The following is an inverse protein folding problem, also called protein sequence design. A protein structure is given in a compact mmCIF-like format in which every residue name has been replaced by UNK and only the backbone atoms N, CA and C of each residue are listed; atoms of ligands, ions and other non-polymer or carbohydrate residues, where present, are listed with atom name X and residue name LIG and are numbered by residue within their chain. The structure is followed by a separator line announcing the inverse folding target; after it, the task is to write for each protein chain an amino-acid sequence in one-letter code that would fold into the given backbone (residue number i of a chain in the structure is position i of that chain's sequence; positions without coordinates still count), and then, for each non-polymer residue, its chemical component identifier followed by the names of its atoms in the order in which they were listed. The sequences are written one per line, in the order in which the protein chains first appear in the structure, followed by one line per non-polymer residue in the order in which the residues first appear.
data_IF_714138467910
#
_entry.id   IF_714138467910
#
_cell.length_a   1.000
_cell.length_b   1.000
_cell.length_c   1.000
_cell.angle_alpha   90.00
_cell.angle_beta   90.00
_cell.angle_gamma   90.00
#
_symmetry.space_group_name_H-M   'P 1'
#
loop_
_entity.id
_entity.type
_entity.pdbx_description
1 polymer ?
#
# COMPACT_ATOMS: atom_id res chain seq x y z
N UNK A 1 -1.39 -8.49 -0.74
CA UNK A 1 -2.02 -9.67 -1.71
C UNK A 1 -4.10 -8.85 -1.48
N UNK A 2 -4.77 -8.94 -2.53
CA UNK A 2 -6.02 -8.61 -2.77
C UNK A 2 -7.05 -9.48 -2.69
N UNK A 3 -7.99 -9.24 -1.68
CA UNK A 3 -9.20 -10.36 -1.94
C UNK A 3 -10.32 -9.57 -2.00
N UNK A 4 -10.97 -10.81 -2.89
CA UNK A 4 -12.37 -10.41 -3.82
C UNK A 4 -13.36 -10.67 -2.43
N UNK A 5 -14.52 -9.75 -1.75
CA UNK A 5 -15.11 -11.01 -0.62
C UNK A 5 -16.72 -10.00 -1.25
N UNK A 6 -17.53 -10.98 -1.12
CA UNK A 6 -18.94 -10.90 -0.87
C UNK A 6 -19.17 -10.12 0.06
N UNK A 7 -20.31 -8.93 0.43
CA UNK A 7 -20.59 -8.77 1.64
C UNK A 7 -22.08 -9.75 2.19
N UNK A 8 -22.72 -10.40 1.08
CA UNK A 8 -23.77 -11.03 1.46
C UNK A 8 -23.38 -12.61 1.58
N UNK A 9 -22.36 -13.01 2.13
CA UNK A 9 -21.85 -14.34 2.24
C UNK A 9 -23.43 -14.91 3.17
N UNK A 10 -23.88 -17.05 2.40
CA UNK A 10 -24.28 -17.62 3.21
C UNK A 10 -24.45 -17.63 5.05
N UNK A 11 -22.93 -17.47 5.69
CA UNK A 11 -22.92 -17.70 6.72
C UNK A 11 -22.60 -16.69 7.55
N UNK A 12 -22.40 -15.50 6.85
CA UNK A 12 -21.51 -14.53 7.45
C UNK A 12 -21.73 -13.10 7.08
N UNK A 13 -21.67 -12.02 7.60
CA UNK A 13 -21.59 -10.38 7.17
C UNK A 13 -20.22 -10.74 6.54
N UNK A 14 -19.65 -10.47 4.94
CA UNK A 14 -18.54 -9.97 4.74
C UNK A 14 -17.61 -9.04 5.52
N UNK A 15 -17.91 -8.08 5.92
CA UNK A 15 -17.59 -7.43 7.01
C UNK A 15 -16.74 -7.51 8.10
N UNK A 16 -17.46 -8.67 8.49
CA UNK A 16 -16.91 -9.38 10.29
C UNK A 16 -16.00 -10.49 9.50
N UNK A 17 -15.67 -11.29 8.29
CA UNK A 17 -14.34 -11.64 7.86
C UNK A 17 -13.58 -10.90 7.09
N UNK A 18 -13.81 -9.36 7.19
CA UNK A 18 -12.60 -8.63 6.38
C UNK A 18 -12.22 -8.00 7.71
N UNK A 19 -13.09 -7.68 9.04
CA UNK A 19 -12.00 -7.19 10.09
C UNK A 19 -11.31 -8.14 10.96
N UNK A 20 -11.33 -9.93 10.67
CA UNK A 20 -10.68 -10.94 11.34
C UNK A 20 -8.83 -10.98 10.20
N UNK A 21 -9.53 -10.70 9.14
CA UNK A 21 -8.32 -11.01 7.78
C UNK A 21 -7.12 -9.74 8.06
N UNK A 22 -7.76 -8.39 8.30
CA UNK A 22 -7.54 -7.36 8.56
C UNK A 22 -6.32 -7.22 9.78
N UNK A 23 -7.04 -7.98 11.04
CA UNK A 23 -6.35 -7.83 12.49
C UNK A 23 -5.15 -8.67 12.23
N UNK A 24 -4.44 -9.90 11.17
CA UNK A 24 -3.92 -10.70 11.09
C UNK A 24 -3.27 -10.81 10.07
N UNK A 25 -3.32 -9.44 9.09
CA UNK A 25 -2.63 -9.09 7.38
C UNK A 25 -2.88 -7.95 6.97
N UNK A 26 -2.02 -7.47 6.24
CA UNK A 26 -2.59 -6.02 5.71
C UNK A 26 -3.10 -5.84 4.43
N UNK A 27 -3.86 -7.19 4.15
CA UNK A 27 -4.38 -7.65 2.66
C UNK A 27 -5.49 -6.80 2.43
N UNK A 28 -5.44 -6.25 1.06
CA UNK A 28 -6.16 -5.28 0.50
C UNK A 28 -8.07 -6.05 0.22
N UNK A 29 -9.32 -5.30 0.36
CA UNK A 29 -10.33 -6.03 0.51
C UNK A 29 -11.12 -5.01 -1.14
N UNK A 30 -11.98 -5.96 -1.85
CA UNK A 30 -12.74 -5.27 -2.74
C UNK A 30 -14.14 -6.26 -2.37
N UNK A 31 -15.12 -5.02 -1.73
CA UNK A 31 -16.19 -5.58 -1.34
C UNK A 31 -16.97 -5.82 -3.08
N UNK A 32 -17.72 -6.73 -3.30
CA UNK A 32 -18.96 -6.93 -4.09
C UNK A 32 -20.45 -6.37 -3.18
N UNK A 33 -21.08 -5.48 -3.70
CA UNK A 33 -22.21 -5.10 -2.78
C UNK A 33 -23.44 -5.08 -3.20
N UNK A 34 -24.59 -5.33 -2.96
CA UNK A 34 -25.76 -4.26 -3.83
C UNK A 34 -26.16 -2.96 -3.43
N UNK A 35 -27.14 -2.61 -4.38
CA UNK A 35 -27.50 -1.16 -3.90
C UNK A 35 -28.10 -1.01 -2.60
N UNK A 36 -28.46 -1.84 -2.13
CA UNK A 36 -29.57 -1.84 -1.16
C UNK A 36 -28.84 -1.84 0.12
N UNK A 37 -27.90 -2.59 0.12
CA UNK A 37 -26.30 -2.50 1.19
C UNK A 37 -25.23 -0.94 1.13
N UNK A 38 -25.35 -0.61 -0.06
CA UNK A 38 -24.88 0.44 -0.55
C UNK A 38 -24.93 1.72 1.31
N UNK A 39 -26.27 1.22 1.62
CA UNK A 39 -26.51 2.68 2.67
C UNK A 39 -25.89 2.41 4.01
N UNK A 40 -24.94 1.35 4.17
CA UNK A 40 -24.26 0.83 5.05
C UNK A 40 -22.93 1.41 4.72
N UNK A 41 -22.50 2.26 4.11
CA UNK A 41 -21.51 2.89 3.88
C UNK A 41 -21.21 3.98 4.33
N UNK A 42 -21.56 4.66 5.25
CA UNK A 42 -21.70 5.77 5.99
C UNK A 42 -21.66 5.51 7.72
N UNK A 43 -21.95 4.57 8.16
CA UNK A 43 -21.83 3.62 9.65
C UNK A 43 -21.03 3.72 10.40
N UNK A 44 -19.58 4.23 9.55
CA UNK A 44 -18.30 3.93 10.43
C UNK A 44 -17.32 2.86 10.77
N UNK A 45 -17.21 2.46 9.52
CA UNK A 45 -15.57 1.47 8.36
C UNK A 45 -15.11 2.67 8.59
N UNK A 46 -13.43 2.56 9.42
CA UNK A 46 -12.09 3.22 9.92
C UNK A 46 -11.17 3.83 8.48
N UNK A 47 -11.17 5.01 8.37
CA UNK A 47 -10.11 5.19 7.26
C UNK A 47 -8.99 4.38 7.15
N UNK A 48 -9.16 3.63 5.85
CA UNK A 48 -8.01 2.27 5.63
C UNK A 48 -8.72 0.87 5.29
N UNK A 49 -9.98 1.17 4.83
CA UNK A 49 -10.84 0.02 4.54
C UNK A 49 -10.88 0.41 2.31
N UNK A 50 -10.09 0.18 1.81
CA UNK A 50 -10.97 -0.75 0.89
C UNK A 50 -12.08 -1.20 0.13
N UNK A 51 -12.07 -0.72 -1.33
CA UNK A 51 -12.81 -0.29 -1.97
C UNK A 51 -14.03 -0.84 -2.11
N UNK A 52 -15.35 -0.44 -2.65
CA UNK A 52 -16.34 -1.19 -2.84
C UNK A 52 -16.71 -1.67 -4.74
N UNK A 53 -17.17 -2.11 -5.09
CA UNK A 53 -17.93 -2.60 -6.20
C UNK A 53 -19.56 -3.17 -6.36
N UNK A 54 -20.28 -2.14 -6.53
CA UNK A 54 -21.51 -2.48 -6.61
C UNK A 54 -22.44 -2.97 -7.91
N UNK A 55 -23.24 -4.16 -7.16
CA UNK A 55 -23.81 -5.08 -8.20
C UNK A 55 -25.21 -4.71 -8.92
N UNK A 56 -25.18 -5.11 -10.14
CA UNK A 56 -24.78 -5.82 -11.44
C UNK A 56 -23.16 -4.89 -11.85
N UNK A 57 -22.50 -5.78 -11.71
CA UNK A 57 -21.18 -5.78 -12.84
C UNK A 57 -21.03 -5.69 -13.92
N UNK A 58 -19.81 -5.44 -14.29
CA UNK A 58 -19.14 -6.02 -15.87
C UNK A 58 -17.64 -6.51 -15.43
N UNK A 59 -17.27 -7.10 -16.19
CA UNK A 59 -16.18 -8.01 -15.92
C UNK A 59 -15.20 -7.00 -16.00
N UNK A 60 -15.29 -5.72 -16.60
CA UNK A 60 -14.02 -4.69 -17.27
C UNK A 60 -14.14 -3.95 -15.80
N UNK A 61 -15.15 -3.43 -15.22
CA UNK A 61 -14.96 -2.56 -13.91
C UNK A 61 -14.75 -3.24 -12.61
N UNK A 62 -14.70 -4.51 -13.00
CA UNK A 62 -13.95 -5.29 -11.77
C UNK A 62 -12.38 -5.28 -11.69
N UNK A 63 -12.12 -5.45 -13.47
CA UNK A 63 -10.50 -5.63 -13.75
C UNK A 63 -10.18 -4.00 -13.19
N UNK A 64 -10.89 -3.35 -13.84
CA UNK A 64 -10.49 -1.68 -13.66
C UNK A 64 -10.41 -1.42 -12.26
N UNK A 65 -11.60 -2.21 -11.03
CA UNK A 65 -10.89 -1.54 -9.43
C UNK A 65 -9.71 -1.98 -9.07
N UNK A 66 -10.20 -3.61 -9.50
CA UNK A 66 -8.27 -4.51 -8.92
C UNK A 66 -6.97 -4.35 -9.40
N UNK A 67 -7.05 -3.21 -11.03
CA UNK A 67 -6.12 -2.72 -10.93
C UNK A 67 -5.70 -1.40 -10.01
N UNK A 68 -6.98 -0.52 -10.00
CA UNK A 68 -6.96 0.45 -9.37
C UNK A 68 -6.25 -0.01 -7.56
N UNK A 69 -6.64 -0.47 -7.58
CA UNK A 69 -6.28 -1.08 -6.18
C UNK A 69 -4.41 -1.46 -5.71
N UNK A 70 -4.29 -2.33 -6.78
CA UNK A 70 -2.99 -2.78 -6.99
C UNK A 70 -1.93 -1.55 -7.52
N UNK A 71 -2.57 -0.77 -8.01
CA UNK A 71 -2.06 0.23 -8.29
C UNK A 71 -1.40 1.19 -6.68
N UNK A 72 -2.46 1.23 -6.09
CA UNK A 72 -2.05 2.05 -4.67
C UNK A 72 -1.26 1.39 -3.75
N UNK A 73 -0.79 -0.37 -3.83
CA UNK A 73 0.26 -0.88 -3.18
C UNK A 73 0.92 -1.15 -3.70
N UNK A 74 1.35 -0.41 -5.30
CA UNK A 74 2.64 -0.18 -4.97
C UNK A 74 3.07 1.49 -4.89
N UNK A 75 2.37 2.37 -5.05
CA UNK A 75 2.45 3.68 -4.24
C UNK A 75 2.25 3.77 -2.68
N UNK A 76 2.42 2.86 -1.66
CA UNK A 76 2.44 2.50 -0.41
C UNK A 76 3.88 1.89 -0.21
N UNK A 77 4.23 1.17 -1.13
CA UNK A 77 5.11 0.22 -1.15
C UNK A 77 6.65 1.11 -1.59
N UNK A 78 6.71 1.91 -2.46
CA UNK A 78 7.75 2.78 -2.66
C UNK A 78 7.74 4.61 -1.96
N UNK A 79 8.76 4.77 -1.16
CA UNK A 79 9.20 5.87 -1.11
C UNK A 79 9.74 6.72 -1.93
N UNK A 80 9.39 7.71 -2.16
CA UNK A 80 10.63 9.04 -3.15
C UNK A 80 10.98 10.44 -2.73
N UNK A 81 12.14 10.50 -2.74
CA UNK A 81 12.67 11.34 -2.41
C UNK A 81 13.60 12.19 -3.30
N UNK A 82 13.49 13.40 -3.51
CA UNK A 82 14.02 14.36 -4.67
C UNK A 82 15.41 15.00 -3.66
N UNK A 83 16.38 14.29 -4.02
CA UNK A 83 17.55 14.57 -3.67
C UNK A 83 18.50 15.84 -4.44
N UNK A 84 19.63 16.19 -3.60
CA UNK A 84 20.66 17.51 -4.20
C UNK A 84 21.27 16.50 -5.70
N UNK A 85 21.64 15.70 -5.53
CA UNK A 85 22.27 15.02 -6.07
C UNK A 85 21.28 13.87 -7.17
N UNK A 86 19.91 13.45 -7.18
CA UNK A 86 18.99 12.61 -7.72
C UNK A 86 17.78 12.46 -7.27
N UNK A 87 17.51 11.42 -8.27
CA UNK A 87 16.27 11.00 -7.54
C UNK A 87 16.55 9.72 -6.08
N UNK A 88 16.06 9.57 -5.34
CA UNK A 88 16.25 8.58 -4.44
C UNK A 88 14.93 7.47 -4.21
N UNK A 89 14.52 6.26 -4.27
CA UNK A 89 13.18 5.55 -4.54
C UNK A 89 13.88 4.63 -3.63
N UNK A 90 12.72 4.51 -2.60
CA UNK A 90 13.29 3.24 -1.52
C UNK A 90 11.66 2.37 -1.64
N UNK A 91 12.21 0.94 -2.46
CA UNK A 91 11.13 0.18 -2.03
C UNK A 91 11.25 -0.97 -1.03
N UNK A 92 9.84 -0.94 -0.45
CA UNK A 92 9.87 -1.74 1.11
C UNK A 92 10.43 -3.25 1.09
N UNK A 93 9.21 -3.32 -0.16
CA UNK A 93 8.76 -5.03 -0.15
C UNK A 93 10.12 -5.72 -0.38
N UNK A 94 10.88 -5.08 -1.68
CA UNK A 94 12.43 -5.75 -2.23
C UNK A 94 13.29 -5.34 -1.18
N UNK A 95 13.13 -4.35 -0.16
CA UNK A 95 14.21 -3.81 0.51
C UNK A 95 15.36 -3.71 -0.17
N UNK A 96 14.82 -2.61 -1.38
CA UNK A 96 15.84 -2.34 -2.26
C UNK A 96 15.85 -0.50 -2.15
N UNK A 97 17.23 0.30 -2.46
CA UNK A 97 16.96 1.46 -3.03
C UNK A 97 17.85 1.32 -4.12
N UNK A 98 17.20 2.70 -4.67
CA UNK A 98 18.08 3.22 -6.16
C UNK A 98 18.31 4.61 -6.12
N UNK A 99 19.05 5.44 -6.60
CA UNK A 99 19.68 6.63 -6.82
C UNK A 99 19.68 6.58 -8.05
N UNK A 100 18.97 7.41 -8.80
CA UNK A 100 18.99 7.88 -10.26
C UNK A 100 18.59 6.75 -11.55
N UNK A 101 17.93 5.50 -10.39
CA UNK A 101 17.68 4.20 -10.75
C UNK A 101 18.76 3.47 -11.19
N UNK A 102 19.78 3.75 -10.61
CA UNK A 102 21.16 2.54 -10.26
C UNK A 102 20.38 1.96 -8.77
N UNK A 103 20.52 0.76 -8.46
CA UNK A 103 20.83 -0.19 -7.11
C UNK A 103 21.80 -0.13 -6.43
N UNK A 104 21.32 1.11 -5.38
CA UNK A 104 22.59 0.92 -3.86
C UNK A 104 22.56 -0.30 -3.23
N UNK A 105 23.81 -1.13 -3.19
CA UNK A 105 24.66 -2.07 -2.37
C UNK A 105 24.50 -1.65 -1.33
N UNK A 106 23.35 -2.12 -0.57
CA UNK A 106 23.61 -1.51 1.01
C UNK A 106 23.20 -3.39 1.86
N UNK A 107 23.98 -3.09 2.95
CA UNK A 107 23.49 -4.44 3.75
C UNK A 107 22.10 -4.09 4.28
N UNK A 108 21.66 -5.12 5.14
CA UNK A 108 20.08 -5.32 5.49
C UNK A 108 20.39 -4.04 6.30
N UNK A 109 21.19 -3.94 7.79
CA UNK A 109 20.94 -2.77 8.30
C UNK A 109 21.31 -1.33 7.72
N UNK A 110 21.96 -1.08 6.64
CA UNK A 110 21.78 -0.08 6.09
C UNK A 110 20.33 0.78 5.23
N UNK A 111 19.94 -0.62 4.68
CA UNK A 111 18.57 -0.24 4.33
C UNK A 111 17.29 0.24 5.73
N UNK A 112 17.54 -0.49 6.83
CA UNK A 112 16.79 -0.33 7.71
C UNK A 112 16.85 0.80 8.65
N UNK A 113 18.46 1.64 8.17
CA UNK A 113 18.81 2.94 8.54
C UNK A 113 17.67 4.20 7.50
N UNK A 114 18.31 3.91 6.43
CA UNK A 114 17.65 4.24 5.62
C UNK A 114 15.85 4.57 5.72
N UNK A 115 15.28 3.25 5.77
CA UNK A 115 13.52 3.61 6.10
C UNK A 115 13.40 3.76 7.01
N UNK A 116 14.21 3.61 8.15
CA UNK A 116 14.07 4.61 9.43
C UNK A 116 14.00 6.34 8.99
N UNK A 117 15.10 6.51 8.76
CA UNK A 117 15.25 7.99 8.10
C UNK A 117 14.20 8.73 7.16
N UNK A 118 13.65 7.82 6.47
CA UNK A 118 12.57 8.26 5.52
C UNK A 118 11.46 8.53 5.81
N UNK A 119 11.18 7.81 7.57
CA UNK A 119 9.65 8.05 7.70
C UNK A 119 9.53 9.06 9.00
N UNK A 120 10.55 9.19 9.09
CA UNK A 120 11.44 10.94 10.56
C UNK A 120 10.98 12.51 9.75
N UNK A 121 10.00 12.79 10.40
CA UNK A 121 9.72 14.30 10.34
C UNK A 121 11.33 15.22 9.48
N UNK A 122 11.97 14.65 10.52
CA UNK A 122 13.70 15.25 10.08
C UNK A 122 14.65 15.37 9.34
N UNK A 123 13.94 13.85 8.45
CA UNK A 123 14.83 11.91 7.75
C UNK A 123 15.53 12.82 6.55
N UNK A 124 14.97 13.86 6.03
CA UNK A 124 15.51 14.35 4.81
C UNK A 124 16.78 14.88 4.74
N UNK A 125 17.17 15.26 6.32
CA UNK A 125 18.90 15.48 5.67
C UNK A 125 20.13 14.51 6.54
N UNK A 126 19.01 12.99 7.39
CA UNK A 126 19.70 12.56 7.61
C UNK A 126 20.04 11.14 6.51
N UNK A 127 19.13 10.95 5.53
CA UNK A 127 19.22 11.08 4.48
C UNK A 127 20.42 11.11 3.43
N UNK A 128 20.27 12.43 3.37
CA UNK A 128 21.55 13.15 2.51
C UNK A 128 23.19 12.78 2.97
N UNK A 129 22.71 12.87 4.42
CA UNK A 129 24.39 12.87 4.96
C UNK A 129 24.66 11.47 5.29
N UNK A 130 23.76 10.16 5.00
CA UNK A 130 24.10 8.81 4.92
C UNK A 130 24.60 8.19 3.54
N UNK A 131 23.64 9.25 2.62
CA UNK A 131 24.46 8.57 1.41
C UNK A 131 25.58 9.40 1.02
N UNK A 132 25.95 10.13 1.82
CA UNK A 132 26.57 11.05 1.24
C UNK A 132 27.83 10.49 1.53
N UNK A 133 28.08 9.34 2.65
CA UNK A 133 29.02 8.50 3.02
C UNK A 133 28.94 7.19 2.57
N UNK A 134 28.09 6.55 1.69
CA UNK A 134 28.18 5.54 1.11
C UNK A 134 28.37 5.58 -0.45
N UNK A 135 28.66 6.80 -0.82
CA UNK A 135 28.72 7.28 -2.59
C UNK A 135 30.43 7.53 -2.62
N UNK A 136 31.68 7.68 -1.51
CA UNK A 136 32.72 7.60 -1.82
C UNK A 136 33.59 6.53 -2.13
#
# INVERSE_FOLDING_TARGET
DLVILDVNLPDALGYNLCQEMQSRTDVFVLFLTSRENAAYQDSGIKPGSDDYLTKPFTLRELENQVEAILRRREVTTELQFSLPYGQLVINLERREVTLNGEILPLTALEFDLIDFLARTPSGYDGLIDFLQKFLR
#
